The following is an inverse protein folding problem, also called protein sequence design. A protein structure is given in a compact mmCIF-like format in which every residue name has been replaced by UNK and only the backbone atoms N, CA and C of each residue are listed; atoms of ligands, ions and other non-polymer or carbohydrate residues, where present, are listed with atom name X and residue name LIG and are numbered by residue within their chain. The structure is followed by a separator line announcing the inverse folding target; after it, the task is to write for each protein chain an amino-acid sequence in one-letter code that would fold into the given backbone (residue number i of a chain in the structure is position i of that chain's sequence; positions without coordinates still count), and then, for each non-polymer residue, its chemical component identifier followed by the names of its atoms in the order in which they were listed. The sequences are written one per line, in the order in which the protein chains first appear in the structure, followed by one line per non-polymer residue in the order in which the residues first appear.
data_IF_462627115055
#
_entry.id   IF_462627115055
#
_cell.length_a   1.000
_cell.length_b   1.000
_cell.length_c   1.000
_cell.angle_alpha   90.00
_cell.angle_beta   90.00
_cell.angle_gamma   90.00
#
_symmetry.space_group_name_H-M   'P 1'
#
loop_
_entity.id
_entity.type
_entity.pdbx_description
1 polymer ?
#
# COMPACT_ATOMS: atom_id res chain seq x y z
N UNK A 1 -1.99 10.37 19.91
CA UNK A 1 -1.47 9.54 18.96
C UNK A 1 -1.03 8.25 20.01
N UNK A 2 -1.77 7.64 19.89
CA UNK A 2 -1.10 6.08 20.81
C UNK A 2 -0.24 5.49 19.87
N UNK A 3 1.05 5.74 19.98
CA UNK A 3 2.34 5.00 19.68
C UNK A 3 2.94 3.76 20.67
N UNK A 4 2.31 2.59 20.59
CA UNK A 4 3.35 1.31 21.09
C UNK A 4 4.23 1.41 19.79
N UNK A 5 5.59 1.05 20.41
CA UNK A 5 7.08 1.18 19.33
C UNK A 5 6.77 1.05 18.06
N UNK A 6 6.03 0.20 17.74
CA UNK A 6 5.79 -0.92 16.33
C UNK A 6 4.50 -0.75 15.73
N UNK A 7 3.68 0.32 16.52
CA UNK A 7 2.42 0.31 15.98
C UNK A 7 2.01 1.75 15.90
N UNK A 8 1.59 2.14 14.43
CA UNK A 8 0.51 3.33 14.16
C UNK A 8 -0.48 3.49 13.85
N UNK A 9 -1.57 4.14 14.63
CA UNK A 9 -2.17 4.43 14.27
C UNK A 9 -2.89 5.71 13.59
N UNK A 10 -3.17 5.68 12.81
CA UNK A 10 -3.77 7.29 12.57
C UNK A 10 -4.79 7.72 11.46
N UNK A 11 -5.58 8.76 12.41
CA UNK A 11 -7.10 8.89 11.86
C UNK A 11 -6.76 10.41 10.88
N UNK A 12 -7.46 10.73 9.66
CA UNK A 12 -7.10 11.49 8.83
C UNK A 12 -8.67 12.19 8.28
N UNK A 13 -8.71 13.36 8.26
CA UNK A 13 -10.18 13.82 7.51
C UNK A 13 -9.70 14.38 6.48
N UNK A 14 -10.59 13.79 5.13
CA UNK A 14 -9.94 14.62 4.00
C UNK A 14 -11.22 14.95 3.11
N UNK A 15 -11.25 16.01 2.36
CA UNK A 15 -12.39 16.60 0.75
C UNK A 15 -13.22 17.47 1.73
N UNK A 16 -12.85 17.97 2.56
CA UNK A 16 -13.38 19.20 3.85
C UNK A 16 -14.67 18.74 4.72
N UNK A 17 -14.27 17.53 5.13
CA UNK A 17 -14.77 16.79 6.01
C UNK A 17 -15.41 14.93 5.81
N UNK A 18 -15.81 15.38 4.20
CA UNK A 18 -16.75 14.36 3.56
C UNK A 18 -15.74 12.74 3.59
N UNK A 19 -14.38 12.56 3.57
CA UNK A 19 -13.93 11.62 3.97
C UNK A 19 -13.45 11.33 4.88
N UNK A 20 -13.78 10.27 5.88
CA UNK A 20 -13.11 9.83 7.21
C UNK A 20 -11.89 8.50 6.74
N UNK A 21 -10.31 8.85 6.93
CA UNK A 21 -9.54 7.53 6.51
C UNK A 21 -9.22 7.32 7.99
N UNK A 22 -9.39 6.00 8.53
CA UNK A 22 -9.08 5.51 9.85
C UNK A 22 -7.67 4.51 8.95
N UNK A 23 -5.96 4.68 9.52
CA UNK A 23 -5.12 3.72 9.24
C UNK A 23 -4.51 3.26 10.39
N UNK A 24 -3.99 2.37 10.47
CA UNK A 24 -3.69 1.05 11.57
C UNK A 24 -2.08 0.32 10.39
N UNK A 25 -1.58 0.62 11.35
CA UNK A 25 0.06 -0.27 10.57
C UNK A 25 0.72 -0.46 11.83
N UNK A 26 1.22 -2.16 11.52
CA UNK A 26 1.94 -2.72 12.24
C UNK A 26 3.74 -2.82 11.71
N UNK A 27 4.26 -2.46 12.22
CA UNK A 27 5.92 -2.86 11.94
C UNK A 27 5.85 -4.20 12.67
N UNK A 28 6.60 -5.72 11.68
CA UNK A 28 6.59 -6.97 12.59
C UNK A 28 8.21 -6.83 12.78
N UNK A 29 8.84 -6.35 11.38
CA UNK A 29 10.24 -6.06 11.55
C UNK A 29 10.72 -5.30 10.73
N UNK A 30 11.89 -4.16 11.95
CA UNK A 30 12.96 -3.83 11.14
C UNK A 30 13.89 -4.51 10.35
N UNK A 31 14.09 -5.30 10.62
CA UNK A 31 15.69 -6.12 10.12
C UNK A 31 15.72 -6.60 8.78
N UNK A 32 13.52 -6.84 8.61
CA UNK A 32 13.28 -7.21 6.95
C UNK A 32 12.21 -6.40 6.07
N UNK A 33 11.91 -5.09 7.23
CA UNK A 33 11.02 -4.38 6.91
C UNK A 33 9.55 -4.68 6.45
N UNK A 34 9.40 -5.65 7.31
CA UNK A 34 8.17 -6.43 7.53
C UNK A 34 7.36 -5.44 8.12
N UNK A 35 6.13 -5.30 7.25
CA UNK A 35 5.02 -4.62 7.83
C UNK A 35 3.57 -4.77 7.29
N UNK A 36 2.58 -4.79 8.41
CA UNK A 36 1.53 -4.99 7.98
C UNK A 36 0.74 -3.90 8.30
N UNK A 37 -0.35 -3.37 7.76
CA UNK A 37 -1.40 -2.32 7.57
C UNK A 37 -2.61 -2.43 6.66
N UNK A 38 -3.33 -2.14 7.22
CA UNK A 38 -5.22 -1.65 7.19
C UNK A 38 -5.44 -0.14 6.87
N UNK A 39 -6.57 0.27 6.36
CA UNK A 39 -7.11 1.31 5.82
C UNK A 39 -8.37 1.73 5.66
N UNK A 40 -8.93 1.63 6.74
CA UNK A 40 -10.50 2.35 6.22
C UNK A 40 -11.09 3.83 6.35
N UNK A 41 -11.54 3.69 5.05
CA UNK A 41 -12.11 5.17 5.04
C UNK A 41 -13.82 5.41 4.23
N UNK A 42 -14.35 5.74 4.96
CA UNK A 42 -15.59 6.14 5.22
C UNK A 42 -15.81 7.26 4.29
N UNK A 43 -17.00 7.41 3.37
CA UNK A 43 -17.24 8.69 2.40
C UNK A 43 -18.46 9.08 2.81
N UNK A 44 -18.52 10.21 3.64
CA UNK A 44 -20.01 10.55 4.22
C UNK A 44 -20.96 11.06 3.11
N UNK A 45 -20.37 11.52 2.33
CA UNK A 45 -21.27 11.70 0.59
C UNK A 45 -21.93 10.54 -0.19
N UNK A 46 -21.00 9.62 -0.30
CA UNK A 46 -21.61 8.42 -1.22
C UNK A 46 -21.81 7.35 -0.09
N UNK A 47 -21.93 7.51 1.11
CA UNK A 47 -22.30 6.42 2.21
C UNK A 47 -20.89 5.53 1.89
N UNK A 48 -20.37 5.27 1.28
CA UNK A 48 -19.49 4.11 1.04
C UNK A 48 -18.27 3.83 2.20
N UNK A 49 -18.48 2.59 2.50
CA UNK A 49 -16.66 2.30 3.30
C UNK A 49 -15.60 1.57 1.94
N UNK A 50 -14.64 1.96 2.14
CA UNK A 50 -13.21 0.88 1.56
C UNK A 50 -12.31 0.71 2.95
N UNK A 51 -12.50 -0.36 2.52
CA UNK A 51 -11.42 -1.29 3.54
C UNK A 51 -10.16 -1.77 2.62
N UNK A 52 -9.42 -1.12 2.93
CA UNK A 52 -7.85 -1.88 2.50
C UNK A 52 -6.92 -2.68 3.65
N UNK A 53 -6.43 -3.43 3.00
CA UNK A 53 -5.21 -4.56 3.72
C UNK A 53 -4.45 -4.41 3.10
N UNK A 54 -3.04 -4.53 3.75
CA UNK A 54 -1.74 -4.25 2.61
C UNK A 54 -0.72 -4.48 3.41
N UNK A 55 0.50 -5.16 2.71
CA UNK A 55 1.61 -5.58 3.40
C UNK A 55 2.86 -5.03 2.58
N UNK A 56 4.27 -5.30 3.04
CA UNK A 56 5.45 -4.91 2.70
C UNK A 56 6.06 -5.89 3.28
N UNK A 57 7.26 -6.69 2.23
CA UNK A 57 8.38 -7.59 2.83
C UNK A 57 9.50 -7.36 2.29
N UNK A 58 10.57 -7.38 2.78
CA UNK A 58 11.79 -6.97 2.08
C UNK A 58 12.15 -8.66 1.77
N UNK A 59 12.23 -9.11 0.78
CA UNK A 59 12.70 -10.54 -0.16
C UNK A 59 14.34 -10.69 0.69
N UNK A 60 14.91 -9.60 0.12
CA UNK A 60 16.58 -9.48 0.07
C UNK A 60 16.54 -7.52 0.39
N UNK A 61 18.14 -7.07 0.89
CA UNK A 61 18.35 -6.38 0.97
C UNK A 61 18.39 -5.24 -0.18
N UNK A 62 18.17 -5.71 -1.42
CA UNK A 62 18.18 -4.72 -2.32
C UNK A 62 16.52 -4.96 -3.06
N UNK A 63 15.36 -5.72 -2.79
CA UNK A 63 14.11 -6.24 -3.29
C UNK A 63 13.12 -6.02 -1.92
N UNK A 64 12.13 -5.61 -2.40
CA UNK A 64 10.80 -5.03 -1.69
C UNK A 64 9.89 -5.71 -2.49
N UNK A 65 8.78 -6.44 -1.59
CA UNK A 65 7.73 -6.71 -2.36
C UNK A 65 6.77 -5.87 -1.20
N UNK A 66 5.67 -5.47 -1.96
CA UNK A 66 4.17 -4.65 -1.50
C UNK A 66 3.18 -5.11 -1.84
N UNK A 67 2.28 -5.67 -1.33
CA UNK A 67 1.20 -6.18 -1.37
C UNK A 67 -0.14 -5.03 -0.81
N UNK A 68 -1.12 -4.88 -1.69
CA UNK A 68 -2.88 -4.18 -1.41
C UNK A 68 -3.51 -4.44 -1.75
N UNK A 69 -4.50 -4.70 -0.68
CA UNK A 69 -5.95 -5.33 -1.66
C UNK A 69 -7.23 -4.27 -1.13
N UNK A 70 -8.29 -4.43 -1.60
CA UNK A 70 -9.30 -3.35 -1.42
C UNK A 70 -10.90 -4.24 -0.91
N UNK A 71 -12.07 -3.83 -0.46
CA UNK A 71 -13.29 -4.61 -0.08
C UNK A 71 -13.90 -4.42 -1.47
N UNK A 72 -13.21 -3.04 -2.53
CA UNK A 72 -13.92 -3.06 -3.81
C UNK A 72 -13.16 -4.00 -4.96
N UNK A 73 -12.28 -4.81 -4.49
CA UNK A 73 -12.38 -6.05 -5.12
C UNK A 73 -10.65 -5.81 -5.80
N UNK A 74 -10.04 -4.85 -5.56
CA UNK A 74 -8.91 -4.43 -6.33
C UNK A 74 -7.68 -4.95 -5.61
N UNK A 75 -6.98 -5.45 -6.32
CA UNK A 75 -5.50 -6.20 -5.65
C UNK A 75 -4.67 -5.42 -6.48
N UNK A 76 -3.85 -5.08 -5.70
CA UNK A 76 -2.67 -4.43 -6.13
C UNK A 76 -1.30 -4.91 -5.79
N UNK A 77 0.06 -5.30 -6.40
CA UNK A 77 1.29 -5.62 -6.15
C UNK A 77 2.36 -4.44 -6.69
N UNK A 78 3.12 -4.46 -5.84
CA UNK A 78 4.32 -3.80 -6.52
C UNK A 78 5.96 -4.69 -5.79
N UNK A 79 7.15 -4.62 -6.82
CA UNK A 79 7.81 -4.68 -6.42
C UNK A 79 9.21 -4.22 -6.74
N UNK A 80 9.76 -3.62 -5.77
CA UNK A 80 10.79 -2.89 -5.98
C UNK A 80 12.55 -3.06 -5.96
N UNK A 81 12.99 -3.23 -6.92
CA UNK A 81 14.52 -4.50 -6.83
C UNK A 81 15.68 -2.77 -7.00
N UNK A 82 16.50 -2.66 -6.03
CA UNK A 82 17.99 -1.93 -6.19
C UNK A 82 18.75 -2.67 -7.32
N UNK A 83 18.80 -2.68 -8.50
CA UNK A 83 19.73 -2.81 -9.39
C UNK A 83 21.42 -2.27 -9.61
N UNK A 84 21.34 -1.08 -8.87
CA UNK A 84 22.83 -0.74 -8.80
C UNK A 84 22.54 0.44 -7.49
N UNK A 85 23.90 0.76 -7.16
CA UNK A 85 23.30 1.45 -5.33
C UNK A 85 22.56 2.91 -5.89
N UNK A 86 21.50 3.03 -5.29
CA UNK A 86 20.67 4.26 -4.83
C UNK A 86 19.89 4.20 -6.58
N UNK A 87 20.15 2.92 -7.66
CA UNK A 87 18.92 2.99 -8.73
C UNK A 87 18.26 1.97 -8.23
N UNK A 88 16.70 1.99 -8.50
CA UNK A 88 15.81 1.60 -8.24
C UNK A 88 14.63 0.98 -9.34
N UNK A 89 14.38 0.05 -9.82
CA UNK A 89 13.78 -0.35 -10.57
C UNK A 89 12.19 -0.94 -9.76
N UNK A 90 11.10 -0.25 -10.57
CA UNK A 90 9.84 -0.94 -9.55
C UNK A 90 9.02 -1.47 -10.88
N UNK A 91 8.30 -2.61 -10.31
CA UNK A 91 7.34 -3.31 -11.30
C UNK A 91 6.13 -3.00 -10.19
N UNK A 92 4.90 -2.25 -11.07
CA UNK A 92 3.77 -3.13 -10.20
C UNK A 92 2.85 -3.45 -11.34
N UNK A 93 1.64 -4.14 -10.28
CA UNK A 93 0.54 -4.61 -11.39
C UNK A 93 -0.59 -4.14 -10.23
N UNK A 94 -1.50 -4.22 -11.18
CA UNK A 94 -3.08 -3.54 -10.03
C UNK A 94 -3.99 -4.87 -10.84
N UNK A 95 -4.87 -5.28 -10.54
CA UNK A 95 -6.09 -6.22 -10.97
C UNK A 95 -7.77 -5.80 -10.00
N UNK A 96 -8.26 -5.23 -11.07
CA UNK A 96 -9.87 -4.97 -10.51
C UNK A 96 -10.49 -6.54 -10.52
N UNK A 97 -10.31 -6.90 -9.54
CA UNK A 97 -11.64 -8.72 -9.65
C UNK A 97 -12.84 -8.41 -9.64
N UNK A 98 -13.27 -7.18 -9.92
CA UNK A 98 -14.64 -6.85 -10.32
C UNK A 98 -15.10 -7.06 -11.50
N UNK A 99 -13.87 -6.47 -12.33
CA UNK A 99 -13.74 -5.90 -14.01
C UNK A 99 -12.36 -6.96 -14.61
N UNK A 100 -11.81 -8.13 -14.02
CA UNK A 100 -11.16 -8.99 -14.73
C UNK A 100 -10.67 -8.90 -15.96
N UNK A 101 -11.93 -8.89 -17.03
CA UNK A 101 -12.11 -9.14 -18.03
C UNK A 101 -11.42 -7.37 -18.84
N UNK A 102 -11.44 -6.70 -18.14
CA UNK A 102 -11.28 -5.11 -18.86
C UNK A 102 -10.52 -4.31 -17.80
N UNK A 103 -9.99 -4.68 -16.84
CA UNK A 103 -8.99 -3.71 -15.78
C UNK A 103 -7.72 -3.95 -15.28
N UNK A 104 -6.73 -4.65 -15.91
CA UNK A 104 -5.50 -5.18 -14.95
C UNK A 104 -4.58 -3.92 -15.65
N UNK A 105 -3.53 -3.40 -14.93
CA UNK A 105 -2.90 -2.50 -15.04
C UNK A 105 -1.52 -2.51 -14.68
N UNK A 106 -0.18 -2.83 -15.29
CA UNK A 106 0.74 -2.67 -14.81
C UNK A 106 1.64 -1.88 -15.37
N UNK A 107 2.52 -1.25 -14.13
CA UNK A 107 3.82 0.05 -14.73
C UNK A 107 4.84 -0.93 -14.15
N UNK A 108 5.78 -0.08 -15.14
CA UNK A 108 7.47 0.19 -14.90
C UNK A 108 7.81 1.43 -14.55
N UNK A 109 8.33 1.86 -13.68
CA UNK A 109 9.18 2.79 -13.42
C UNK A 109 10.79 2.62 -13.05
N UNK A 110 11.76 3.29 -12.98
CA UNK A 110 13.10 3.23 -13.21
C UNK A 110 13.78 4.41 -12.24
N UNK A 111 14.02 4.41 -11.31
CA UNK A 111 14.79 5.71 -10.95
C UNK A 111 16.20 5.66 -10.62
N UNK A 112 17.25 6.78 -11.31
CA UNK A 112 18.19 6.12 -11.49
C UNK A 112 18.50 7.53 -10.70
N UNK A 113 19.76 7.11 -9.79
CA UNK A 113 20.54 8.44 -9.21
C UNK A 113 22.40 8.40 -9.88
N UNK A 114 22.32 9.88 -10.18
CA UNK A 114 23.79 9.61 -11.04
C UNK A 114 25.10 9.42 -10.26
#
# INVERSE_FOLDING_TARGET
MFTHEDLIASLNMNNKGDNLTGAYYHKVSELTNTAVGAELTHSFSTNENTLTFGGQHTLDPLTVLKARINNSGKASVLIQHEWRPKSLVTISAEVDTKTIEKSSKVGIAVALKP
#
